data_IF_443728740284
#
_entry.id   IF_443728740284
#
_cell.length_a   1.000
_cell.length_b   1.000
_cell.length_c   1.000
_cell.angle_alpha   90.00
_cell.angle_beta   90.00
_cell.angle_gamma   90.00
#
_symmetry.space_group_name_H-M   'P 1'
#
loop_
_entity.id
_entity.type
_entity.pdbx_description
1 polymer ?
#
# COMPACT_ATOMS: atom_id res chain seq x y z
N UNK A 1 13.34 2.60 2.63
CA UNK A 1 12.91 3.17 3.73
C UNK A 1 11.46 2.95 4.41
N UNK A 2 11.30 3.43 5.39
CA UNK A 2 10.20 3.01 6.33
C UNK A 2 9.74 4.26 6.98
N UNK A 3 8.21 3.40 7.30
CA UNK A 3 7.43 4.29 8.54
C UNK A 3 8.18 3.76 9.86
N UNK A 4 8.98 2.08 10.04
CA UNK A 4 8.81 1.24 11.17
C UNK A 4 8.65 0.56 11.31
N UNK A 5 8.76 -0.30 12.15
CA UNK A 5 8.62 -2.10 11.83
C UNK A 5 6.85 -2.14 11.74
N UNK A 6 5.94 -1.21 12.57
CA UNK A 6 4.83 -1.52 12.48
C UNK A 6 3.85 -0.89 11.19
N UNK A 7 4.87 -0.88 10.60
CA UNK A 7 4.33 -0.45 8.50
C UNK A 7 4.26 -2.33 7.67
N UNK A 8 2.86 -2.01 7.53
CA UNK A 8 2.68 -3.06 6.55
C UNK A 8 3.13 -3.45 5.46
N UNK A 9 3.79 -2.33 4.59
CA UNK A 9 4.93 -1.98 3.40
C UNK A 9 5.67 -2.77 3.87
N UNK A 10 6.33 -2.17 4.62
CA UNK A 10 7.63 -2.50 5.88
C UNK A 10 8.11 -4.06 5.85
N UNK A 11 6.68 -4.64 6.36
CA UNK A 11 6.83 -5.89 6.86
C UNK A 11 6.84 -7.05 5.47
N UNK A 12 6.33 -5.93 4.93
CA UNK A 12 5.88 -7.36 3.49
C UNK A 12 7.44 -6.97 2.88
N UNK A 13 8.00 -5.94 2.58
CA UNK A 13 9.04 -5.83 2.19
C UNK A 13 10.11 -7.17 2.50
N UNK A 14 10.50 -7.00 3.95
CA UNK A 14 11.11 -7.51 4.63
C UNK A 14 11.21 -8.91 4.49
N UNK A 15 10.02 -9.33 4.23
CA UNK A 15 9.21 -10.80 4.25
C UNK A 15 9.60 -11.67 2.90
N UNK A 16 9.64 -10.51 2.16
CA UNK A 16 10.27 -11.50 0.98
C UNK A 16 11.61 -10.94 0.60
N UNK A 17 12.09 -9.94 1.27
CA UNK A 17 13.60 -10.30 0.76
C UNK A 17 14.31 -11.08 1.87
N UNK A 18 13.82 -11.60 2.89
CA UNK A 18 14.01 -13.33 3.65
C UNK A 18 14.04 -14.10 2.55
N UNK A 19 12.49 -14.28 2.04
CA UNK A 19 12.51 -15.15 1.59
C UNK A 19 13.35 -15.63 0.55
N UNK A 20 13.78 -14.78 -0.13
CA UNK A 20 15.20 -14.98 -1.31
C UNK A 20 17.11 -14.72 -0.73
N UNK A 21 17.24 -14.46 0.53
CA UNK A 21 18.19 -14.48 1.31
C UNK A 21 18.82 -12.94 0.91
N UNK A 22 17.98 -12.07 0.70
CA UNK A 22 18.62 -10.58 0.17
C UNK A 22 19.33 -9.77 1.60
N UNK A 23 20.06 -9.14 1.80
CA UNK A 23 19.81 -8.59 2.91
C UNK A 23 19.37 -6.82 2.61
N UNK A 24 19.40 -6.24 3.48
CA UNK A 24 18.87 -4.61 3.44
C UNK A 24 19.57 -4.27 4.55
N UNK A 25 19.01 -2.68 4.22
CA UNK A 25 19.21 -1.93 5.10
C UNK A 25 18.32 -0.60 5.11
N UNK A 26 18.09 -0.18 6.76
CA UNK A 26 16.75 0.67 6.00
C UNK A 26 17.87 2.12 6.99
N UNK A 27 17.63 2.67 5.64
CA UNK A 27 18.56 3.99 5.18
C UNK A 27 17.67 4.99 5.75
N UNK A 28 16.77 5.06 5.44
CA UNK A 28 15.99 6.21 6.38
C UNK A 28 14.99 5.93 7.13
N UNK A 29 14.32 6.27 8.27
CA UNK A 29 13.08 6.09 8.56
C UNK A 29 12.37 7.50 9.19
N UNK A 30 11.27 7.74 8.65
CA UNK A 30 10.58 8.78 8.57
C UNK A 30 9.21 9.01 9.23
N UNK A 31 8.61 9.77 10.14
CA UNK A 31 7.08 9.88 10.39
C UNK A 31 6.00 10.43 9.64
N UNK A 32 6.39 10.45 8.45
CA UNK A 32 5.18 10.84 7.37
C UNK A 32 5.75 10.08 6.06
N UNK A 33 4.88 9.79 5.20
CA UNK A 33 4.28 9.58 3.78
C UNK A 33 5.91 10.63 2.98
N UNK A 34 5.12 11.88 3.46
CA UNK A 34 6.11 13.51 2.29
C UNK A 34 7.26 13.02 2.43
N UNK A 35 7.59 12.75 3.71
CA UNK A 35 8.98 13.06 4.43
C UNK A 35 10.01 11.75 3.37
N UNK A 36 9.13 10.44 3.14
CA UNK A 36 9.66 9.18 2.78
C UNK A 36 9.74 9.72 1.47
N UNK A 37 8.92 9.98 0.81
CA UNK A 37 8.83 10.19 -0.58
C UNK A 37 9.99 10.84 -1.22
N UNK A 38 10.32 11.95 -0.51
CA UNK A 38 11.10 12.96 -0.45
C UNK A 38 12.41 12.61 0.04
N UNK A 39 12.60 11.78 0.63
CA UNK A 39 14.08 11.08 -0.09
C UNK A 39 14.13 10.18 -0.39
N UNK A 40 13.30 9.23 -1.33
CA UNK A 40 13.33 8.71 -2.61
C UNK A 40 13.60 9.32 -3.54
N UNK A 41 13.00 11.03 -3.90
CA UNK A 41 12.91 11.59 -4.49
C UNK A 41 14.48 12.23 -4.78
N UNK A 42 14.81 12.19 -3.29
CA UNK A 42 16.75 12.63 -3.15
C UNK A 42 17.61 11.86 -3.68
N UNK A 43 17.40 10.53 -4.00
CA UNK A 43 18.30 9.50 -4.39
C UNK A 43 18.69 8.44 -3.09
N UNK A 44 18.29 8.62 -1.69
CA UNK A 44 18.41 8.10 -0.34
C UNK A 44 18.31 6.38 -0.16
N UNK A 45 17.41 5.83 -1.62
CA UNK A 45 17.11 4.65 -1.42
C UNK A 45 15.40 4.45 -2.24
N UNK A 46 14.99 3.08 -1.93
CA UNK A 46 13.86 2.79 -2.89
C UNK A 46 12.64 2.20 -1.58
N UNK A 47 11.84 2.78 -1.83
CA UNK A 47 10.36 2.31 -0.59
C UNK A 47 9.43 1.32 -1.05
N UNK A 48 8.80 0.28 -0.48
CA UNK A 48 7.65 -0.43 -1.31
C UNK A 48 6.12 0.43 -0.89
N UNK A 49 5.54 0.76 -1.46
CA UNK A 49 4.32 1.78 -2.08
C UNK A 49 3.29 0.88 -3.17
N UNK A 50 2.27 1.73 -3.11
CA UNK A 50 1.46 0.83 -3.98
C UNK A 50 1.32 1.78 -5.45
N UNK A 51 1.51 1.34 -6.88
CA UNK A 51 1.99 1.38 -8.06
C UNK A 51 0.71 3.30 -8.22
N UNK A 52 0.06 2.89 -7.61
CA UNK A 52 -1.34 4.26 -7.81
C UNK A 52 -0.30 5.34 -7.29
N UNK A 53 -0.24 5.20 -5.68
CA UNK A 53 0.48 6.43 -4.96
C UNK A 53 2.19 6.51 -5.44
N UNK A 54 2.85 5.77 -6.50
CA UNK A 54 4.29 6.13 -6.47
C UNK A 54 3.87 6.87 -7.86
N UNK A 55 3.27 6.62 -8.91
CA UNK A 55 2.98 7.62 -9.88
C UNK A 55 1.99 9.25 -9.60
N UNK A 56 1.05 9.19 -8.65
CA UNK A 56 0.52 10.17 -7.97
C UNK A 56 1.90 10.75 -7.73
N UNK A 57 2.67 10.44 -6.58
CA UNK A 57 4.03 11.09 -5.78
C UNK A 57 4.97 11.96 -7.16
N UNK A 58 4.82 11.21 -8.36
CA UNK A 58 5.97 11.46 -9.24
C UNK A 58 7.17 10.81 -9.01
N UNK A 59 6.84 9.67 -8.39
CA UNK A 59 7.86 8.56 -8.10
C UNK A 59 7.94 7.33 -9.69
N UNK A 60 9.18 6.87 -9.97
CA UNK A 60 9.43 6.01 -10.56
C UNK A 60 9.45 4.77 -10.27
N UNK A 61 8.75 3.86 -10.68
CA UNK A 61 8.06 1.79 -10.12
C UNK A 61 9.63 1.85 -11.01
N UNK A 62 10.19 0.94 -10.37
CA UNK A 62 11.34 -0.06 -10.91
C UNK A 62 10.92 -1.49 -11.06
N UNK A 63 10.62 -1.93 -12.56
CA UNK A 63 9.74 -2.51 -12.91
C UNK A 63 10.59 -3.93 -13.31
N UNK A 64 11.38 -3.52 -13.57
CA UNK A 64 12.71 -4.58 -13.59
C UNK A 64 14.07 -4.81 -12.50
N UNK A 65 13.81 -4.24 -11.44
CA UNK A 65 14.51 -4.82 -9.96
C UNK A 65 14.86 -6.04 -9.67
N UNK A 66 16.18 -6.45 -9.35
CA UNK A 66 16.43 -7.67 -8.70
C UNK A 66 16.07 -7.49 -7.95
N UNK A 67 14.36 -7.36 -7.28
CA UNK A 67 14.10 -7.88 -6.17
C UNK A 67 12.92 -8.92 -6.05
N UNK A 68 12.75 -9.82 -5.37
CA UNK A 68 11.41 -10.29 -5.13
C UNK A 68 10.07 -9.66 -5.65
N UNK A 69 8.97 -10.51 -5.85
CA UNK A 69 7.57 -9.91 -5.88
C UNK A 69 7.24 -9.91 -4.82
N UNK A 70 6.59 -8.41 -4.08
CA UNK A 70 6.05 -7.69 -2.83
C UNK A 70 4.51 -8.55 -3.38
N UNK A 71 4.12 -9.22 -1.79
CA UNK A 71 2.89 -9.80 -2.04
C UNK A 71 1.57 -8.81 -2.01
N UNK A 72 0.75 -9.04 -2.99
CA UNK A 72 -0.36 -8.10 -2.62
C UNK A 72 -1.21 -7.95 -1.61
N UNK A 73 -1.56 -6.28 -1.44
CA UNK A 73 -2.62 -5.54 -0.63
C UNK A 73 -3.79 -5.32 -0.98
N UNK A 74 -4.66 -5.77 -0.01
CA UNK A 74 -6.08 -5.30 0.53
C UNK A 74 -6.51 -4.27 1.13
N UNK A 75 -7.27 -3.30 0.51
CA UNK A 75 -8.08 -2.52 1.42
C UNK A 75 -9.35 -3.04 1.76
N UNK A 76 -9.97 -2.88 3.09
CA UNK A 76 -11.50 -3.33 3.14
C UNK A 76 -12.09 -2.49 3.80
N UNK A 77 -13.30 -2.04 3.59
CA UNK A 77 -13.76 -1.43 4.59
C UNK A 77 -15.03 -2.21 4.95
N UNK A 78 -15.36 -1.94 6.77
CA UNK A 78 -16.02 -2.40 7.29
C UNK A 78 -17.20 -1.94 7.67
N UNK A 79 -18.38 -2.34 7.60
CA UNK A 79 -19.44 -1.88 8.03
C UNK A 79 -19.84 -2.11 9.33
N UNK A 80 -20.57 -1.21 10.34
CA UNK A 80 -20.93 -1.63 11.20
C UNK A 80 -22.43 -1.84 11.39
N UNK A 81 -23.01 -3.49 11.95
CA UNK A 81 -24.05 -3.95 11.64
C UNK A 81 -24.96 -3.03 13.07
N UNK A 82 -26.34 -2.77 12.65
CA UNK A 82 -27.14 -2.33 12.84
C UNK A 82 -27.60 -1.05 12.85
N UNK A 83 -28.49 -0.28 13.39
CA UNK A 83 -28.60 1.44 13.55
C UNK A 83 -29.22 1.39 12.08
N UNK A 84 -28.64 2.54 11.12
CA UNK A 84 -28.19 3.59 10.09
C UNK A 84 -27.81 2.58 8.85
N UNK A 85 -28.04 1.12 9.06
CA UNK A 85 -27.21 0.40 8.00
C UNK A 85 -27.30 0.75 6.65
N UNK A 86 -28.44 1.34 6.01
CA UNK A 86 -28.29 1.94 4.44
C UNK A 86 -27.61 2.82 4.61
N UNK A 87 -27.32 4.24 5.75
CA UNK A 87 -26.45 5.01 5.69
C UNK A 87 -25.06 4.58 5.44
N UNK A 88 -24.92 3.42 6.08
CA UNK A 88 -23.28 3.22 6.50
C UNK A 88 -22.79 2.22 4.98
N UNK A 89 -24.14 1.96 4.95
CA UNK A 89 -23.67 0.53 3.07
C UNK A 89 -23.33 2.17 2.14
N UNK A 90 -24.48 2.93 2.48
CA UNK A 90 -24.32 4.17 1.06
C UNK A 90 -22.73 5.21 1.30
N UNK A 91 -22.12 5.16 2.37
CA UNK A 91 -21.05 5.98 2.58
C UNK A 91 -19.92 4.82 2.67
N UNK A 92 -19.83 3.40 2.86
CA UNK A 92 -19.02 2.37 2.36
C UNK A 92 -19.00 2.31 0.76
N UNK A 93 -19.60 2.43 -0.17
CA UNK A 93 -19.60 2.63 -1.16
C UNK A 93 -19.09 4.09 -2.07
N UNK A 94 -19.57 4.86 -1.36
CA UNK A 94 -19.12 6.38 -1.81
C UNK A 94 -17.41 6.22 -1.49
N UNK A 95 -17.11 5.71 -0.36
CA UNK A 95 -15.51 5.86 -0.09
C UNK A 95 -14.73 4.68 -0.90
N UNK A 96 -15.52 3.52 -1.26
CA UNK A 96 -15.06 3.01 -2.08
C UNK A 96 -14.91 3.29 -4.01
N UNK A 97 -15.92 3.95 -4.18
CA UNK A 97 -15.96 5.13 -5.58
C UNK A 97 -14.12 5.62 -5.44
N UNK A 98 -14.32 6.21 -4.31
CA UNK A 98 -12.45 7.23 -4.40
C UNK A 98 -11.84 6.51 -4.27
N UNK A 99 -11.74 5.33 -3.21
CA UNK A 99 -10.54 4.62 -3.58
C UNK A 99 -10.30 3.64 -4.94
N UNK A 100 -11.28 3.22 -5.08
CA UNK A 100 -11.47 2.43 -6.63
C UNK A 100 -12.15 3.08 -7.63
N UNK A 101 -11.78 3.95 -8.32
CA UNK A 101 -12.72 4.17 -9.17
C UNK A 101 -12.74 3.20 -10.09
N UNK A 102 -13.70 3.40 -11.06
CA UNK A 102 -13.86 2.40 -12.12
C UNK A 102 -13.45 1.93 -13.22
N UNK A 103 -12.04 2.34 -13.47
CA UNK A 103 -11.22 2.12 -14.08
C UNK A 103 -10.39 0.94 -13.59
N UNK A 104 -10.16 1.06 -12.26
CA UNK A 104 -9.35 0.08 -11.81
C UNK A 104 -9.93 -1.66 -10.84
N UNK A 105 -11.28 -1.12 -11.30
CA UNK A 105 -12.93 -1.98 -10.52
C UNK A 105 -12.07 -3.47 -11.02
N UNK A 106 -10.89 -4.17 -11.48
CA UNK A 106 -10.54 -5.33 -12.34
C UNK A 106 -10.04 -6.04 -10.73
N UNK A 107 -9.82 -5.49 -9.56
CA UNK A 107 -9.29 -5.73 -8.55
C UNK A 107 -10.45 -6.01 -7.30
N UNK A 108 -11.48 -5.74 -7.35
CA UNK A 108 -12.18 -5.74 -6.30
C UNK A 108 -12.91 -7.29 -6.28
N UNK A 109 -11.96 -8.38 -5.63
CA UNK A 109 -12.83 -9.41 -5.01
C UNK A 109 -13.49 -9.17 -3.80
N UNK A 110 -14.78 -8.68 -3.53
CA UNK A 110 -15.83 -9.18 -2.65
C UNK A 110 -15.40 -10.64 -1.75
N UNK A 111 -14.63 -10.51 -0.88
CA UNK A 111 -15.02 -11.99 -0.02
C UNK A 111 -16.37 -11.29 0.71
N UNK A 112 -17.02 -12.21 0.07
CA UNK A 112 -18.44 -12.27 1.16
C UNK A 112 -18.02 -13.58 1.92
N UNK A 113 -17.14 -13.77 3.24
CA UNK A 113 -17.44 -14.38 4.09
C UNK A 113 -18.08 -14.35 5.37
N UNK A 114 -19.44 -15.23 4.78
CA UNK A 114 -20.26 -15.32 5.94
C UNK A 114 -19.73 -15.86 7.52
#
# INVERSE_FOLDING_TARGET
MTYGDRCVYHQIAVAALQSVGLEWEDVFTGPSRSILEGAVLAGFGIMPMTRRRALTAGLVVWEDAPLPKLADLYSAIFVREGGARLAYEHLADEIAAVIYPPADTAAIRTNSAA
#
